data_IF_327482369666
#
_entry.id   IF_327482369666
#
_cell.length_a   1.000
_cell.length_b   1.000
_cell.length_c   1.000
_cell.angle_alpha   90.00
_cell.angle_beta   90.00
_cell.angle_gamma   90.00
#
_symmetry.space_group_name_H-M   'P 1'
#
loop_
_entity.id
_entity.type
_entity.pdbx_description
1 polymer ?
#
# COMPACT_ATOMS: atom_id res chain seq x y z
N UNK A 1 -101.68 0.26 5.04
CA UNK A 1 -102.30 0.08 6.13
C UNK A 1 -101.21 1.17 7.37
N UNK A 2 -101.38 2.08 7.60
CA UNK A 2 -101.21 3.26 8.19
C UNK A 2 -100.55 2.34 9.98
N UNK A 3 -99.50 2.84 10.61
CA UNK A 3 -99.58 2.49 11.71
C UNK A 3 -97.88 2.65 12.52
N UNK A 4 -98.50 4.02 13.17
CA UNK A 4 -97.76 5.24 14.13
C UNK A 4 -98.64 4.53 15.28
N UNK A 5 -98.02 4.82 15.96
CA UNK A 5 -97.38 5.56 17.17
C UNK A 5 -96.49 5.16 18.35
N UNK A 6 -95.69 6.69 18.86
CA UNK A 6 -95.56 6.79 20.05
C UNK A 6 -94.28 6.58 21.08
N UNK A 7 -93.61 7.29 21.48
CA UNK A 7 -93.05 7.29 23.04
C UNK A 7 -91.78 7.80 22.92
N UNK A 8 -91.15 8.76 23.25
CA UNK A 8 -91.28 9.98 24.61
C UNK A 8 -90.48 9.27 26.01
N UNK A 9 -89.26 10.13 25.05
CA UNK A 9 -88.47 10.48 26.93
C UNK A 9 -87.21 11.24 26.85
N UNK A 10 -87.34 12.23 27.54
CA UNK A 10 -85.97 13.29 28.11
C UNK A 10 -85.48 12.92 28.99
N UNK A 11 -83.80 13.20 28.25
CA UNK A 11 -82.43 13.38 29.38
C UNK A 11 -81.62 13.82 28.71
N UNK A 12 -81.08 15.18 29.82
CA UNK A 12 -80.23 16.60 29.63
C UNK A 12 -79.11 16.11 29.96
N UNK A 13 -78.13 17.09 29.43
CA UNK A 13 -76.75 17.28 30.05
C UNK A 13 -75.08 17.23 29.33
N UNK A 14 -74.46 18.04 29.40
CA UNK A 14 -73.12 18.52 28.89
C UNK A 14 -72.23 18.29 27.65
N UNK A 15 -71.75 19.35 27.55
CA UNK A 15 -70.58 20.51 27.18
C UNK A 15 -69.55 19.99 26.61
N UNK A 16 -69.31 20.12 25.97
CA UNK A 16 -67.79 19.84 25.46
C UNK A 16 -67.05 20.37 24.02
N UNK A 17 -66.72 21.83 24.10
CA UNK A 17 -66.08 22.88 23.33
C UNK A 17 -64.78 21.81 22.73
N UNK A 18 -64.58 21.09 21.31
CA UNK A 18 -63.59 20.84 21.14
C UNK A 18 -62.90 21.96 20.54
N UNK A 19 -62.14 23.10 21.01
CA UNK A 19 -61.26 24.39 20.52
C UNK A 19 -60.53 23.31 20.05
N UNK A 20 -59.43 22.98 19.01
CA UNK A 20 -58.43 22.56 18.13
C UNK A 20 -57.60 23.64 17.81
N UNK A 21 -56.59 23.46 18.95
CA UNK A 21 -55.45 24.42 18.80
C UNK A 21 -54.22 23.93 18.54
N UNK A 22 -54.22 24.05 17.09
CA UNK A 22 -53.16 23.78 15.94
C UNK A 22 -52.85 24.90 15.57
N UNK A 23 -51.31 25.49 15.09
CA UNK A 23 -51.19 26.46 14.32
C UNK A 23 -51.18 26.61 12.95
N UNK A 24 -51.77 27.32 12.04
CA UNK A 24 -51.95 26.71 10.33
C UNK A 24 -50.65 26.53 10.32
N UNK A 25 -50.04 25.38 9.78
CA UNK A 25 -48.78 25.50 9.08
C UNK A 25 -48.78 26.39 7.61
N UNK A 26 -47.94 27.30 7.51
CA UNK A 26 -47.78 27.97 6.15
C UNK A 26 -47.75 27.02 5.12
N UNK A 27 -48.51 27.34 4.52
CA UNK A 27 -48.98 26.56 3.30
C UNK A 27 -47.42 26.88 2.43
N UNK A 28 -47.03 25.44 2.00
CA UNK A 28 -45.48 25.65 0.96
C UNK A 28 -45.84 26.52 -0.25
N UNK A 29 -45.01 27.51 -0.41
CA UNK A 29 -44.85 28.48 -1.25
C UNK A 29 -43.62 28.14 -2.18
N UNK A 30 -43.69 27.26 -3.30
CA UNK A 30 -41.82 27.34 -3.78
C UNK A 30 -41.12 28.25 -4.26
N UNK A 31 -40.28 28.67 -3.70
CA UNK A 31 -39.44 29.68 -3.79
C UNK A 31 -38.97 29.49 -5.49
N UNK A 32 -39.08 30.59 -5.80
CA UNK A 32 -38.76 30.77 -7.78
C UNK A 32 -37.27 30.26 -7.42
N UNK A 33 -36.33 28.93 -8.63
CA UNK A 33 -35.52 28.44 -8.71
C UNK A 33 -34.44 29.81 -8.79
N UNK A 34 -33.53 29.61 -8.18
CA UNK A 34 -32.27 31.09 -8.04
C UNK A 34 -31.73 31.15 -9.02
N UNK A 35 -32.05 32.16 -9.97
CA UNK A 35 -31.53 32.20 -11.43
C UNK A 35 -30.33 32.84 -11.92
N UNK A 36 -29.38 32.79 -10.81
CA UNK A 36 -28.07 33.69 -10.75
C UNK A 36 -27.50 32.25 -10.45
N UNK A 37 -27.12 31.62 -12.11
CA UNK A 37 -26.04 31.16 -12.07
C UNK A 37 -24.89 31.04 -10.95
N UNK A 38 -24.54 30.23 -9.88
CA UNK A 38 -23.04 30.45 -9.03
C UNK A 38 -22.34 30.73 -10.01
N UNK A 39 -21.58 31.75 -9.14
CA UNK A 39 -20.47 31.93 -9.82
C UNK A 39 -19.39 30.85 -9.04
N UNK A 40 -19.11 29.49 -9.13
CA UNK A 40 -18.23 28.72 -8.29
C UNK A 40 -16.73 28.66 -9.47
N UNK A 41 -15.58 28.73 -8.49
CA UNK A 41 -14.55 28.97 -9.04
C UNK A 41 -14.38 27.64 -10.06
N UNK A 42 -13.87 27.59 -11.42
CA UNK A 42 -13.46 26.13 -11.94
C UNK A 42 -12.78 25.31 -10.70
N UNK A 43 -13.35 24.15 -11.03
CA UNK A 43 -12.88 23.04 -9.87
C UNK A 43 -11.17 22.77 -10.36
N UNK A 44 -10.43 23.39 -9.36
CA UNK A 44 -8.77 23.10 -9.48
C UNK A 44 -8.30 22.03 -10.58
N UNK A 45 -7.27 22.13 -11.31
CA UNK A 45 -6.92 21.11 -12.35
C UNK A 45 -6.14 19.89 -11.61
N UNK A 46 -7.09 18.97 -11.40
CA UNK A 46 -5.75 17.68 -10.66
C UNK A 46 -4.68 17.41 -11.31
N UNK A 47 -3.21 16.63 -10.87
CA UNK A 47 -2.66 16.36 -11.53
C UNK A 47 -2.89 15.45 -12.12
N UNK A 48 -2.69 15.40 -13.82
CA UNK A 48 -3.14 14.21 -14.73
C UNK A 48 -1.94 12.96 -14.40
N UNK A 49 -1.85 12.06 -13.44
CA UNK A 49 -1.19 11.33 -12.98
C UNK A 49 -1.04 10.23 -14.17
N UNK A 50 -0.86 9.53 -15.00
CA UNK A 50 -0.97 8.26 -15.64
C UNK A 50 -0.53 6.95 -15.00
N UNK A 51 -2.14 6.45 -14.96
CA UNK A 51 -2.37 5.05 -14.49
C UNK A 51 -1.74 4.04 -14.82
N UNK A 52 -1.14 3.88 -16.40
CA UNK A 52 -0.27 2.75 -16.61
C UNK A 52 0.81 3.08 -17.46
N UNK A 53 2.09 2.19 -17.55
CA UNK A 53 2.86 2.62 -18.22
C UNK A 53 3.12 1.40 -19.14
N UNK A 54 2.41 1.40 -20.10
CA UNK A 54 2.65 -0.23 -21.37
C UNK A 54 1.73 -0.81 -20.22
N UNK A 55 1.82 -2.16 -20.17
CA UNK A 55 1.59 -3.34 -19.09
C UNK A 55 1.41 -2.97 -17.98
N UNK A 56 2.18 -2.56 -17.44
CA UNK A 56 2.62 -1.79 -15.92
C UNK A 56 1.57 -0.72 -15.75
N UNK A 57 1.25 -0.48 -14.20
CA UNK A 57 0.39 0.09 -13.18
C UNK A 57 1.43 1.00 -13.23
N UNK A 58 1.50 2.19 -13.12
CA UNK A 58 1.68 3.13 -11.92
C UNK A 58 1.70 3.22 -10.75
N UNK A 59 2.47 3.68 -9.94
CA UNK A 59 2.16 3.63 -8.27
C UNK A 59 0.89 4.39 -8.20
N UNK A 60 0.81 5.53 -8.67
CA UNK A 60 -0.82 5.99 -8.59
C UNK A 60 -1.76 5.78 -9.06
N UNK A 61 -1.53 4.83 -10.28
CA UNK A 61 -2.72 4.12 -10.85
C UNK A 61 -2.93 3.37 -10.06
N UNK A 62 -2.11 2.17 -8.98
CA UNK A 62 -2.70 0.98 -8.72
C UNK A 62 -3.05 1.49 -7.19
N UNK A 63 -2.72 2.94 -6.85
CA UNK A 63 -3.15 3.03 -5.41
C UNK A 63 -4.92 3.88 -5.67
N UNK A 64 -5.35 4.20 -6.86
CA UNK A 64 -6.38 5.01 -7.45
C UNK A 64 -7.35 3.36 -7.57
N UNK A 65 -7.00 2.87 -8.45
CA UNK A 65 -7.79 1.45 -8.28
C UNK A 65 -8.49 0.73 -6.96
N UNK A 66 -7.02 0.52 -6.07
CA UNK A 66 -6.82 0.22 -5.25
C UNK A 66 -8.41 1.01 -3.93
N UNK A 67 -8.30 1.61 -3.72
CA UNK A 67 -9.13 2.73 -3.45
C UNK A 67 -10.48 3.16 -4.13
N UNK A 68 -10.59 3.41 -5.23
CA UNK A 68 -11.75 3.10 -5.78
C UNK A 68 -12.76 1.36 -5.57
N UNK A 69 -13.96 1.79 -5.38
CA UNK A 69 -15.07 0.94 -5.28
C UNK A 69 -15.29 -0.15 -6.49
N UNK A 70 -14.78 0.09 -7.54
CA UNK A 70 -15.65 -0.14 -8.83
C UNK A 70 -14.23 -0.68 -9.64
N UNK A 71 -12.72 -0.75 -9.02
CA UNK A 71 -12.15 -0.99 -9.45
C UNK A 71 -11.06 -2.07 -8.87
N UNK A 72 -11.10 -2.04 -7.26
CA UNK A 72 -10.59 -2.60 -5.97
C UNK A 72 -10.85 -4.29 -6.22
N UNK A 73 -11.81 -4.74 -6.89
CA UNK A 73 -11.95 -6.42 -6.99
C UNK A 73 -11.25 -6.64 -8.36
N UNK A 74 -10.53 -5.80 -8.88
CA UNK A 74 -9.50 -6.41 -10.50
C UNK A 74 -8.01 -5.93 -9.30
N UNK A 75 -7.35 -5.43 -8.81
CA UNK A 75 -6.40 -5.10 -7.81
C UNK A 75 -5.83 -5.80 -7.07
N UNK A 76 -7.24 -5.79 -6.05
CA UNK A 76 -6.55 -6.55 -4.64
C UNK A 76 -6.90 -7.78 -4.53
N UNK A 77 -5.74 -8.24 -3.93
CA UNK A 77 -5.71 -10.29 -3.97
C UNK A 77 -5.16 -10.61 -5.25
N UNK A 78 -5.04 -9.61 -6.52
CA UNK A 78 -4.46 -10.10 -7.93
C UNK A 78 -3.11 -9.34 -7.91
N UNK A 79 -2.77 -10.64 -8.83
CA UNK A 79 -1.38 -10.75 -9.75
C UNK A 79 -1.32 -9.52 -10.66
N UNK A 80 0.18 -8.54 -10.70
CA UNK A 80 -0.40 -7.30 -11.16
C UNK A 80 1.21 -6.98 -11.20
N UNK A 81 1.46 -6.14 -12.27
CA UNK A 81 2.63 -5.72 -12.45
C UNK A 81 2.68 -4.23 -12.31
N UNK A 82 3.69 -3.31 -11.36
CA UNK A 82 3.96 -2.06 -11.52
C UNK A 82 5.12 -1.76 -11.73
N UNK A 83 5.14 -0.74 -12.23
CA UNK A 83 6.54 0.16 -12.22
C UNK A 83 7.16 1.35 -11.69
N UNK A 84 8.44 1.40 -11.45
CA UNK A 84 8.47 2.55 -10.02
C UNK A 84 10.05 2.56 -9.97
N UNK A 85 10.53 4.39 -9.27
CA UNK A 85 11.40 4.11 -8.99
C UNK A 85 11.95 3.88 -7.36
N UNK A 86 12.75 2.99 -7.13
CA UNK A 86 13.44 2.25 -5.77
C UNK A 86 13.73 3.81 -5.46
N UNK A 87 12.64 4.17 -3.84
CA UNK A 87 12.83 5.76 -3.01
C UNK A 87 13.61 5.22 -1.49
N UNK A 88 12.85 4.28 -1.39
CA UNK A 88 13.81 3.79 -0.18
C UNK A 88 14.17 2.27 0.31
N UNK A 89 14.66 2.27 0.71
CA UNK A 89 14.92 0.63 1.15
C UNK A 89 15.40 0.81 2.40
N UNK A 90 15.07 -0.52 3.37
CA UNK A 90 15.42 -0.83 4.56
C UNK A 90 16.82 -1.69 5.12
N UNK A 91 17.67 -1.57 3.76
CA UNK A 91 19.15 -2.18 4.13
C UNK A 91 19.88 -1.00 5.07
N UNK A 92 19.23 -0.03 5.91
CA UNK A 92 20.01 1.06 6.11
C UNK A 92 20.53 0.51 7.71
N UNK A 93 21.50 1.01 8.12
CA UNK A 93 22.01 0.90 9.81
C UNK A 93 20.73 1.48 11.02
N UNK A 94 20.38 0.81 11.58
CA UNK A 94 19.47 1.44 12.56
C UNK A 94 19.96 2.36 13.63
N UNK A 95 19.05 3.08 14.19
CA UNK A 95 20.14 4.03 15.20
C UNK A 95 19.81 3.38 16.67
N UNK A 96 18.58 3.00 16.59
CA UNK A 96 18.49 2.15 17.57
C UNK A 96 18.36 0.22 17.60
N UNK A 97 19.03 -0.45 17.54
CA UNK A 97 18.68 -1.96 17.11
C UNK A 97 17.69 -2.85 17.82
N UNK A 98 17.02 -2.14 19.03
CA UNK A 98 15.69 -2.89 19.44
C UNK A 98 14.35 -1.97 18.90
N UNK A 99 14.79 -1.01 18.38
CA UNK A 99 13.43 -0.64 17.98
C UNK A 99 13.83 -0.62 15.75
N UNK A 100 14.20 -1.39 15.22
CA UNK A 100 14.83 -1.57 14.55
C UNK A 100 13.13 -2.44 13.27
N UNK A 101 12.41 -2.80 13.70
CA UNK A 101 10.80 -2.68 13.06
C UNK A 101 10.54 -1.81 13.37
N UNK A 102 10.22 -0.38 14.21
CA UNK A 102 9.74 0.90 13.77
C UNK A 102 10.61 1.80 13.11
N UNK A 103 11.83 1.70 12.98
CA UNK A 103 12.99 2.56 12.15
C UNK A 103 12.89 2.11 10.98
N UNK A 104 12.38 0.91 10.86
CA UNK A 104 12.17 0.12 9.27
C UNK A 104 14.08 0.06 8.46
N UNK A 105 14.84 -0.49 9.41
CA UNK A 105 16.25 -0.73 9.15
C UNK A 105 16.57 -2.29 9.60
N UNK A 106 17.57 -2.29 9.00
CA UNK A 106 18.58 -3.39 9.48
C UNK A 106 19.81 -3.54 10.76
N UNK A 107 18.99 -4.22 11.93
CA UNK A 107 19.62 -3.89 12.92
C UNK A 107 21.51 -5.19 12.96
N UNK A 108 22.25 -4.73 13.54
CA UNK A 108 23.21 -5.23 13.57
C UNK A 108 23.17 -7.13 13.81
N UNK A 109 22.06 -7.23 14.93
CA UNK A 109 21.78 -8.74 15.45
C UNK A 109 21.59 -9.66 14.07
N UNK A 110 20.58 -8.91 13.09
CA UNK A 110 19.94 -9.62 12.07
C UNK A 110 21.47 -9.80 10.48
N UNK A 111 22.37 -8.61 10.49
CA UNK A 111 23.33 -8.77 9.75
C UNK A 111 24.22 -9.98 9.92
N UNK A 112 24.71 -10.98 9.58
CA UNK A 112 25.21 -11.63 9.76
C UNK A 112 25.26 -13.02 8.64
N UNK A 113 26.56 -13.31 8.31
CA UNK A 113 26.52 -14.91 7.87
C UNK A 113 25.16 -16.13 7.88
N UNK A 114 24.55 -16.58 6.76
CA UNK A 114 23.17 -17.44 7.62
C UNK A 114 24.00 -18.80 7.98
N UNK A 115 23.23 -19.25 8.24
CA UNK A 115 23.56 -20.54 9.16
C UNK A 115 23.28 -20.14 10.50
N UNK A 116 23.77 -19.38 10.86
CA UNK A 116 23.67 -18.58 12.36
C UNK A 116 22.26 -17.97 12.67
N UNK A 117 21.24 -18.08 13.56
CA UNK A 117 20.45 -17.55 13.96
C UNK A 117 20.37 -16.59 14.57
N UNK A 118 19.15 -15.71 13.88
CA UNK A 118 19.30 -14.23 15.09
C UNK A 118 18.72 -14.65 16.27
N UNK A 119 19.59 -13.57 17.13
CA UNK A 119 19.30 -13.89 18.64
C UNK A 119 17.29 -13.75 19.18
N UNK A 120 17.18 -14.02 20.14
CA UNK A 120 15.47 -14.45 20.17
C UNK A 120 14.89 -13.04 20.31
N UNK A 121 15.91 -12.16 21.20
CA UNK A 121 15.82 -10.84 21.08
C UNK A 121 15.81 -9.67 20.11
N UNK A 122 16.44 -9.85 18.92
CA UNK A 122 16.58 -9.37 17.92
C UNK A 122 15.16 -9.47 16.94
N UNK A 123 14.65 -8.58 16.93
CA UNK A 123 13.33 -7.78 16.13
C UNK A 123 13.46 -7.39 15.06
N UNK A 124 14.08 -8.18 13.91
CA UNK A 124 14.22 -7.90 12.65
C UNK A 124 12.81 -7.24 11.98
N UNK A 125 13.05 -6.10 11.05
CA UNK A 125 11.78 -6.12 9.98
C UNK A 125 12.23 -6.78 9.02
N UNK A 126 11.18 -7.28 8.45
CA UNK A 126 11.18 -7.90 6.90
C UNK A 126 12.12 -7.34 5.80
N UNK A 127 13.15 -7.96 4.81
CA UNK A 127 13.50 -7.20 3.90
C UNK A 127 12.41 -6.24 3.01
N UNK A 128 12.47 -4.85 2.74
CA UNK A 128 11.47 -4.22 2.28
C UNK A 128 12.48 -3.43 1.51
N UNK A 129 11.76 -2.70 0.57
CA UNK A 129 12.15 -1.64 -0.71
C UNK A 129 10.76 -1.17 -0.68
N UNK A 130 10.99 0.26 -1.00
CA UNK A 130 9.83 1.04 -1.34
C UNK A 130 9.79 1.80 -3.02
N UNK A 131 8.93 1.94 -3.75
CA UNK A 131 8.88 1.98 -4.92
C UNK A 131 7.73 3.35 -5.10
N UNK A 132 8.05 4.37 -6.02
CA UNK A 132 7.25 5.67 -6.01
C UNK A 132 7.67 6.10 -7.70
N UNK A 133 6.33 6.74 -7.94
CA UNK A 133 6.51 7.25 -10.07
C UNK A 133 8.00 8.09 -9.99
N UNK A 134 8.17 8.70 -9.03
CA UNK A 134 9.43 9.61 -9.23
C UNK A 134 10.63 9.36 -8.31
N UNK A 135 11.61 9.83 -8.35
CA UNK A 135 12.99 9.63 -7.62
C UNK A 135 13.09 9.99 -6.38
N UNK A 136 12.06 11.64 -6.40
CA UNK A 136 11.91 11.98 -5.13
C UNK A 136 10.95 11.92 -4.11
N UNK A 137 10.22 11.05 -4.45
CA UNK A 137 8.71 11.11 -3.89
C UNK A 137 9.25 10.01 -2.36
N UNK A 138 8.51 10.37 -1.37
CA UNK A 138 9.11 10.25 0.08
C UNK A 138 7.60 9.93 0.37
N UNK A 139 6.52 9.95 0.29
CA UNK A 139 5.21 10.03 1.01
C UNK A 139 4.34 8.82 0.13
N UNK A 140 4.59 8.90 -1.26
CA UNK A 140 3.39 8.25 -2.02
C UNK A 140 4.27 7.06 -2.34
N UNK A 141 4.25 5.84 -1.48
CA UNK A 141 5.05 4.93 -1.83
C UNK A 141 4.68 3.41 -1.51
N UNK A 142 5.00 2.28 -2.26
CA UNK A 142 4.01 1.12 -2.37
C UNK A 142 5.65 0.54 -1.70
N UNK A 143 5.52 -0.23 -0.47
CA UNK A 143 6.24 -1.32 0.62
C UNK A 143 6.35 -2.31 -1.05
N UNK A 144 7.37 -3.01 -1.18
CA UNK A 144 7.59 -4.18 -2.13
C UNK A 144 8.49 -5.35 -1.11
N UNK A 145 7.61 -6.51 -1.13
CA UNK A 145 7.78 -7.71 -0.08
C UNK A 145 7.98 -8.66 -0.14
N UNK A 146 8.68 -9.92 0.08
CA UNK A 146 8.56 -10.85 -0.08
C UNK A 146 9.73 -11.60 -0.86
N UNK A 147 10.94 -10.68 -1.15
CA UNK A 147 11.94 -10.36 -2.28
C UNK A 147 13.53 -11.68 -1.37
N UNK A 148 12.77 -11.03 -0.12
CA UNK A 148 14.04 -12.30 0.57
C UNK A 148 13.48 -12.01 1.99
N UNK A 149 13.78 -13.46 2.66
CA UNK A 149 13.28 -13.74 3.93
C UNK A 149 14.16 -13.21 5.09
N UNK A 150 15.08 -12.94 5.12
CA UNK A 150 15.67 -12.09 5.77
C UNK A 150 17.12 -11.11 5.50
N UNK A 151 18.16 -10.66 6.78
CA UNK A 151 18.73 -10.15 6.60
C UNK A 151 19.90 -10.96 6.18
N UNK A 152 20.01 -11.99 7.19
CA UNK A 152 21.56 -12.62 6.78
C UNK A 152 21.51 -13.49 5.30
N UNK A 153 20.29 -13.92 4.49
CA UNK A 153 20.41 -14.32 2.69
C UNK A 153 20.88 -13.69 2.31
N UNK A 154 20.65 -11.87 2.40
CA UNK A 154 21.22 -10.76 2.01
C UNK A 154 22.54 -10.54 2.33
N UNK A 155 23.23 -11.04 3.63
CA UNK A 155 24.77 -10.99 3.60
C UNK A 155 25.10 -12.30 2.86
N UNK A 156 25.04 -13.41 2.88
CA UNK A 156 25.16 -14.37 1.57
C UNK A 156 25.23 -14.29 0.50
N UNK A 157 24.06 -13.65 0.06
CA UNK A 157 24.14 -13.10 -1.57
C UNK A 157 25.08 -12.08 -1.62
N UNK A 158 25.68 -10.72 -0.82
CA UNK A 158 26.60 -9.75 -1.03
C UNK A 158 28.09 -10.51 -1.08
N UNK A 159 28.26 -11.84 -0.46
CA UNK A 159 29.04 -12.22 -0.36
C UNK A 159 29.72 -12.99 -1.52
N UNK A 160 28.48 -13.96 -2.15
CA UNK A 160 28.97 -14.53 -3.15
C UNK A 160 29.07 -13.88 -4.40
N UNK A 161 28.07 -12.57 -4.64
CA UNK A 161 28.07 -11.76 -5.67
C UNK A 161 29.62 -10.94 -5.43
N UNK A 162 30.13 -10.62 -4.59
CA UNK A 162 31.65 -10.49 -4.24
C UNK A 162 33.01 -11.13 -4.98
N UNK A 163 32.84 -12.37 -4.56
CA UNK A 163 33.60 -13.26 -4.69
C UNK A 163 33.40 -13.73 -6.41
N UNK A 164 32.70 -13.78 -7.01
CA UNK A 164 32.41 -14.04 -8.63
C UNK A 164 33.03 -12.77 -9.10
N UNK A 165 34.18 -13.43 -9.92
CA UNK A 165 35.41 -12.68 -10.82
C UNK A 165 35.44 -11.70 -11.00
N UNK A 166 34.28 -11.44 -12.40
CA UNK A 166 33.73 -11.02 -13.18
C UNK A 166 32.29 -10.38 -13.33
N UNK A 167 31.82 -8.87 -13.85
CA UNK A 167 30.37 -8.52 -13.68
C UNK A 167 29.27 -9.31 -14.80
N UNK A 168 29.78 -10.75 -15.25
CA UNK A 168 28.73 -11.31 -16.17
C UNK A 168 28.72 -12.12 -15.24
N UNK A 169 29.63 -13.05 -14.71
CA UNK A 169 29.08 -14.06 -13.45
C UNK A 169 28.67 -13.50 -12.15
N UNK A 170 28.58 -11.92 -12.01
CA UNK A 170 27.90 -11.64 -10.74
C UNK A 170 27.00 -11.68 -11.44
N UNK A 171 26.24 -11.14 -12.55
CA UNK A 171 25.04 -11.24 -13.31
C UNK A 171 24.05 -12.47 -13.13
N UNK A 172 25.14 -13.22 -13.52
CA UNK A 172 24.53 -14.79 -13.17
C UNK A 172 24.33 -15.62 -12.33
N UNK A 173 24.67 -15.07 -11.19
CA UNK A 173 24.80 -15.48 -9.88
C UNK A 173 23.26 -15.74 -9.48
N UNK A 174 22.59 -16.67 -9.53
CA UNK A 174 20.66 -16.81 -8.52
C UNK A 174 21.59 -17.84 -7.61
N UNK A 175 20.91 -16.60 -6.64
CA UNK A 175 21.22 -17.16 -5.09
C UNK A 175 19.81 -17.11 -4.38
N UNK A 176 19.24 -18.35 -4.20
CA UNK A 176 17.62 -19.04 -3.88
C UNK A 176 17.98 -18.69 -2.50
N UNK A 177 16.38 -17.91 -1.69
CA UNK A 177 16.03 -18.35 -0.18
C UNK A 177 15.85 -19.48 -0.04
N UNK A 178 16.00 -20.19 0.77
CA UNK A 178 15.69 -21.95 1.13
C UNK A 178 14.72 -21.90 1.78
N UNK A 179 14.12 -20.46 2.93
CA UNK A 179 13.24 -20.71 3.63
C UNK A 179 11.96 -19.93 2.88
N UNK A 180 11.87 -19.62 1.30
CA UNK A 180 11.21 -18.96 0.98
C UNK A 180 10.68 -19.67 -0.48
N UNK A 181 12.36 -20.47 -0.95
CA UNK A 181 12.27 -20.71 -2.61
C UNK A 181 12.21 -19.89 -3.35
N UNK A 182 12.62 -18.23 -3.28
CA UNK A 182 12.68 -17.47 -4.24
C UNK A 182 14.04 -17.94 -4.45
N UNK A 183 14.13 -17.10 -5.81
CA UNK A 183 15.44 -16.29 -6.18
C UNK A 183 15.69 -14.71 -6.28
N UNK A 184 17.07 -14.49 -5.04
CA UNK A 184 17.27 -13.22 -4.81
C UNK A 184 17.12 -12.08 -6.19
N UNK A 185 16.60 -10.94 -6.37
CA UNK A 185 17.36 -10.32 -6.98
C UNK A 185 18.28 -10.08 -7.40
N UNK A 186 19.12 -9.88 -8.66
CA UNK A 186 20.38 -9.37 -8.74
C UNK A 186 20.45 -8.07 -9.64
N UNK A 187 20.69 -7.41 -9.83
CA UNK A 187 21.48 -6.34 -8.58
C UNK A 187 20.43 -6.60 -7.44
N UNK A 188 20.68 -6.05 -6.31
CA UNK A 188 19.90 -6.02 -4.57
C UNK A 188 19.40 -4.76 -5.30
N UNK A 189 17.96 -4.92 -4.61
CA UNK A 189 16.88 -3.26 -4.70
C UNK A 189 17.81 -2.40 -3.70
N UNK A 190 18.11 -0.98 -4.66
CA UNK A 190 19.05 0.12 -4.43
C UNK A 190 18.39 1.18 -4.61
N UNK A 191 18.23 2.10 -4.19
CA UNK A 191 17.96 3.81 -3.88
C UNK A 191 17.88 4.41 -5.27
N UNK A 192 17.27 4.36 -6.12
CA UNK A 192 17.37 5.38 -7.35
C UNK A 192 17.31 4.15 -9.07
N UNK A 193 17.09 3.09 -8.40
CA UNK A 193 17.11 2.05 -9.70
C UNK A 193 15.48 1.91 -9.96
N UNK A 194 14.95 1.89 -11.27
CA UNK A 194 13.64 2.26 -11.79
C UNK A 194 13.32 -0.09 -12.42
N UNK A 195 11.84 -0.20 -11.40
CA UNK A 195 11.89 -1.47 -11.88
C UNK A 195 10.35 -1.59 -11.96
N UNK A 196 10.29 -2.81 -12.57
CA UNK A 196 8.71 -3.49 -13.05
C UNK A 196 8.87 -4.89 -11.92
N UNK A 197 8.05 -4.57 -11.16
CA UNK A 197 7.47 -5.80 -9.85
C UNK A 197 6.34 -6.34 -10.52
N UNK A 198 6.36 -7.78 -10.54
CA UNK A 198 4.58 -8.24 -10.74
C UNK A 198 4.99 -9.39 -9.49
N UNK A 199 3.83 -9.30 -8.87
CA UNK A 199 3.23 -10.08 -8.13
C UNK A 199 1.98 -9.58 -7.06
N UNK A 200 1.74 -10.29 -6.00
CA UNK A 200 0.22 -10.15 -5.69
C UNK A 200 -0.13 -8.66 -4.86
N UNK A 201 -0.77 -8.22 -5.41
CA UNK A 201 -0.99 -6.73 -4.44
C UNK A 201 -2.13 -6.90 -3.64
N UNK A 202 -1.96 -6.59 -2.32
CA UNK A 202 -2.89 -6.35 -1.44
C UNK A 202 -2.47 -5.72 -0.21
N UNK A 203 -3.56 -5.52 0.58
CA UNK A 203 -3.46 -4.24 2.51
C UNK A 203 -2.19 -4.72 3.33
N UNK A 204 -2.07 -6.41 2.89
CA UNK A 204 -1.56 -7.18 3.90
C UNK A 204 -0.34 -8.09 3.26
N UNK A 205 0.71 -8.08 4.28
CA UNK A 205 1.41 -9.29 3.81
C UNK A 205 1.79 -10.11 5.06
N UNK A 206 1.83 -11.20 5.01
CA UNK A 206 1.85 -12.43 5.78
C UNK A 206 2.88 -13.76 4.85
N UNK A 207 4.08 -14.22 5.47
CA UNK A 207 4.69 -15.47 5.32
C UNK A 207 5.37 -16.15 6.39
N UNK A 208 5.21 -17.30 6.63
CA UNK A 208 5.58 -18.33 7.64
C UNK A 208 6.71 -17.76 8.71
N UNK A 209 7.57 -16.87 8.01
CA UNK A 209 8.60 -15.96 8.62
C UNK A 209 8.89 -14.96 9.65
N UNK A 210 7.55 -14.42 9.23
CA UNK A 210 7.42 -12.96 9.18
C UNK A 210 6.46 -12.59 9.67
N UNK A 211 6.12 -11.71 10.84
CA UNK A 211 5.19 -10.60 11.11
C UNK A 211 4.16 -10.16 9.81
N UNK A 212 3.39 -10.25 9.95
CA UNK A 212 1.51 -9.44 9.21
C UNK A 212 2.26 -8.23 9.21
N UNK A 213 2.24 -8.11 8.50
CA UNK A 213 2.33 -6.56 7.42
C UNK A 213 1.33 -5.98 7.11
N UNK A 214 0.56 -4.51 7.41
CA UNK A 214 -0.44 -3.63 6.81
C UNK A 214 -0.24 -2.25 6.28
N UNK A 215 -0.25 -2.17 5.42
CA UNK A 215 -0.73 -0.42 4.70
C UNK A 215 -2.35 -0.78 3.78
N UNK A 216 -2.91 -0.41 4.62
CA UNK A 216 -4.27 0.11 3.99
C UNK A 216 -4.48 1.25 3.25
N UNK A 217 -3.16 2.57 3.26
CA UNK A 217 -3.51 3.61 2.24
C UNK A 217 -2.49 3.25 0.97
N UNK A 218 -1.67 1.98 0.76
CA UNK A 218 -0.77 2.47 -0.61
C UNK A 218 -0.94 0.58 -0.77
N UNK A 219 -1.44 -0.21 -0.03
CA UNK A 219 -1.22 -1.36 -0.47
C UNK A 219 0.37 -1.84 -0.30
N UNK A 220 0.45 -3.29 -0.66
CA UNK A 220 1.83 -3.93 -0.27
C UNK A 220 2.17 -4.71 -1.77
N UNK A 221 3.07 -5.22 -2.33
CA UNK A 221 3.03 -5.95 -3.50
C UNK A 221 4.18 -7.10 -3.00
N UNK A 222 3.50 -8.64 -3.15
CA UNK A 222 4.58 -9.76 -2.97
C UNK A 222 5.34 -9.58 -3.35
N UNK A 223 6.35 -9.80 -3.62
CA UNK A 223 7.30 -9.95 -4.94
C UNK A 223 7.41 -11.58 -5.72
N UNK A 224 7.01 -11.68 -6.85
CA UNK A 224 7.12 -12.69 -7.81
C UNK A 224 8.27 -12.82 -8.28
N UNK A 225 7.84 -11.47 -9.28
CA UNK A 225 9.27 -11.29 -10.61
C UNK A 225 9.76 -9.98 -10.36
N UNK A 226 11.25 -9.50 -10.38
CA UNK A 226 11.75 -8.08 -10.89
C UNK A 226 12.22 -8.00 -11.78
N UNK A 227 12.28 -7.42 -12.44
CA UNK A 227 12.12 -6.85 -13.74
C UNK A 227 13.12 -5.85 -13.69
N UNK A 228 14.37 -4.94 -14.00
CA UNK A 228 15.34 -3.95 -13.84
C UNK A 228 15.30 -3.35 -15.25
N UNK A 229 14.75 -1.87 -15.18
CA UNK A 229 14.17 -1.15 -16.23
C UNK A 229 15.54 0.16 -16.42
N UNK A 230 15.58 0.73 -14.97
CA UNK A 230 17.08 1.10 -14.92
C UNK A 230 17.83 0.39 -13.51
N UNK A 231 19.04 -0.04 -13.97
CA UNK A 231 19.76 -0.34 -12.46
C UNK A 231 20.27 0.67 -11.48
N UNK A 232 20.25 0.93 -10.72
CA UNK A 232 20.47 1.74 -9.40
C UNK A 232 21.94 2.25 -9.29
N UNK A 233 22.16 3.23 -9.56
CA UNK A 233 23.25 4.13 -9.29
C UNK A 233 24.54 3.45 -8.56
N UNK A 234 23.97 3.03 -7.47
CA UNK A 234 25.06 2.65 -6.18
C UNK A 234 24.26 1.26 -5.67
N UNK A 235 24.99 0.28 -5.67
CA UNK A 235 25.25 -1.25 -5.27
C UNK A 235 24.10 -1.46 -3.77
N UNK A 236 23.45 -2.49 -3.89
CA UNK A 236 22.63 -1.86 -2.09
C UNK A 236 23.34 -3.02 -1.42
N UNK A 237 24.04 -2.49 -0.07
CA UNK A 237 24.45 -2.72 0.80
C UNK A 237 24.26 -2.95 2.06
N UNK A 238 24.74 -4.19 2.85
CA UNK A 238 24.25 -4.00 4.53
C UNK A 238 24.91 -3.67 5.67
N UNK A 239 24.35 -2.91 6.30
CA UNK A 239 25.22 -2.31 7.38
C UNK A 239 26.87 -3.22 8.29
N UNK A 240 27.40 -2.16 8.10
CA UNK A 240 28.89 -3.57 8.58
C UNK A 240 29.42 -4.06 7.40
N UNK A 241 29.35 -3.84 6.33
CA UNK A 241 29.61 -4.63 5.29
C UNK A 241 30.43 -3.83 4.43
N UNK A 242 31.18 -3.93 3.86
CA UNK A 242 32.26 -3.02 2.88
C UNK A 242 30.78 -2.35 1.70
N UNK A 243 31.34 -0.74 1.68
CA UNK A 243 30.38 -0.61 0.07
C UNK A 243 30.89 -1.32 -0.60
N UNK A 244 29.80 -1.48 -1.73
CA UNK A 244 29.96 -2.64 -2.89
C UNK A 244 30.08 -1.31 -4.08
N UNK A 245 31.38 -1.39 -4.42
CA UNK A 245 31.86 -0.38 -5.81
C UNK A 245 31.25 -1.31 -6.88
N UNK A 246 30.26 -0.22 -7.66
CA UNK A 246 29.79 -1.25 -9.48
C UNK A 246 31.56 -1.23 -9.55
N UNK A 247 31.52 -2.76 -9.81
CA UNK A 247 33.16 -2.65 -11.03
C UNK A 247 32.71 -2.07 -12.32
N UNK A 248 33.53 -1.01 -12.87
CA UNK A 248 33.47 -0.17 -13.56
C UNK A 248 33.73 -1.14 -14.40
N UNK A 249 33.48 -0.83 -15.64
CA UNK A 249 33.89 -2.53 -17.06
C UNK A 249 35.31 -2.06 -17.76
#
# INVERSE_FOLDING_TARGET
MNRTPAVLMTGALMIGTLVGCGPEEPKYTPKSAATSKANIPPPPTLPQLKKKEGDAFTVAGIVHDMRSVVHRPEVMGKQVSLIGYIVKTNLVACKDDKNAKKEECAPACAVHKGGKGDPVECEAPVPTFWIADTKEEKTAMIPVMGWSSNFARIYDAIEEMEKATNLEKQKEVKIEDPVWGITLPNPLPAVGGKVKVTGSYSTTFARASSSIQTNPKYGIITVEKIEWLEEPPELATLPGMKERKKKDK
#
